data_IF_888240456507
#
_entry.id   IF_888240456507
#
_cell.length_a   1.000
_cell.length_b   1.000
_cell.length_c   1.000
_cell.angle_alpha   90.00
_cell.angle_beta   90.00
_cell.angle_gamma   90.00
#
_symmetry.space_group_name_H-M   'P 1'
#
loop_
_entity.id
_entity.type
_entity.pdbx_description
1 polymer ?
#
# COMPACT_ATOMS: atom_id res chain seq x y z
N UNK A 1 38.92 -3.81 -17.22
CA UNK A 1 38.20 -3.86 -16.36
C UNK A 1 36.74 -3.62 -16.96
N UNK A 2 35.78 -4.04 -16.70
CA UNK A 2 34.72 -3.84 -17.27
C UNK A 2 33.33 -4.73 -17.08
N UNK A 3 33.38 -5.76 -15.53
CA UNK A 3 32.92 -6.55 -15.69
C UNK A 3 31.93 -6.14 -14.27
N UNK A 4 32.73 -5.09 -13.37
CA UNK A 4 32.61 -4.96 -11.73
C UNK A 4 31.15 -4.15 -11.72
N UNK A 5 30.54 -3.00 -12.67
CA UNK A 5 29.46 -1.88 -13.08
C UNK A 5 28.17 -2.70 -13.34
N UNK A 6 27.82 -4.08 -13.73
CA UNK A 6 26.44 -4.49 -14.07
C UNK A 6 25.74 -4.99 -12.94
N UNK A 7 27.05 -5.66 -11.98
CA UNK A 7 26.38 -6.55 -11.07
C UNK A 7 25.81 -5.82 -10.00
N UNK A 8 26.53 -4.40 -9.79
CA UNK A 8 26.49 -3.35 -8.85
C UNK A 8 25.13 -3.18 -8.79
N UNK A 9 24.30 -2.84 -10.12
CA UNK A 9 23.01 -2.31 -10.39
C UNK A 9 22.15 -3.68 -10.15
N UNK A 10 22.03 -4.77 -10.77
CA UNK A 10 21.57 -5.70 -10.22
C UNK A 10 21.55 -5.94 -9.06
N UNK A 11 22.47 -6.00 -8.07
CA UNK A 11 22.41 -6.00 -6.91
C UNK A 11 21.48 -5.12 -5.96
N UNK A 12 21.72 -3.51 -6.75
CA UNK A 12 21.17 -2.71 -6.07
C UNK A 12 19.79 -3.04 -6.29
N UNK A 13 19.03 -3.18 -7.08
CA UNK A 13 17.76 -3.79 -8.03
C UNK A 13 17.86 -4.15 -7.07
N UNK A 14 18.04 -5.60 -6.72
CA UNK A 14 17.52 -7.15 -6.45
C UNK A 14 17.62 -6.37 -4.87
N UNK A 15 18.49 -5.58 -4.14
CA UNK A 15 18.44 -5.42 -2.56
C UNK A 15 16.84 -4.26 -2.33
N UNK A 16 16.68 -3.41 -3.57
CA UNK A 16 15.71 -2.63 -3.36
C UNK A 16 13.88 -3.44 -3.26
N UNK A 17 14.19 -4.56 -4.35
CA UNK A 17 13.29 -5.41 -4.46
C UNK A 17 12.58 -6.20 -3.71
N UNK A 18 14.26 -7.13 -2.94
CA UNK A 18 13.92 -7.83 -1.91
C UNK A 18 13.99 -7.07 -0.78
N UNK A 19 14.02 -6.04 -0.10
CA UNK A 19 14.18 -5.94 0.75
C UNK A 19 13.15 -5.00 1.43
N UNK A 20 11.74 -4.81 0.41
CA UNK A 20 10.73 -3.72 0.62
C UNK A 20 9.48 -4.87 1.51
N UNK A 21 9.29 -4.49 2.52
CA UNK A 21 8.15 -4.94 3.56
C UNK A 21 7.10 -4.53 3.02
N UNK A 22 6.52 -3.87 1.51
CA UNK A 22 5.38 -3.98 1.16
C UNK A 22 4.79 -4.89 1.18
N UNK A 23 3.55 -5.33 2.05
CA UNK A 23 2.75 -6.70 1.31
C UNK A 23 1.94 -6.59 0.27
N UNK A 24 1.39 -7.11 -0.37
CA UNK A 24 0.20 -7.57 -0.94
C UNK A 24 -0.77 -7.92 -0.51
N UNK A 25 -2.02 -7.47 0.04
CA UNK A 25 -3.27 -7.94 0.87
C UNK A 25 -4.04 -8.64 -0.92
N UNK A 26 -5.12 -9.58 0.13
CA UNK A 26 -5.87 -10.37 -0.68
C UNK A 26 -7.38 -9.77 -0.40
N UNK A 27 -7.95 -9.36 -1.25
CA UNK A 27 -9.90 -9.08 -0.50
C UNK A 27 -10.89 -10.31 0.03
N UNK A 28 -10.38 -11.22 0.10
CA UNK A 28 -10.86 -12.35 0.41
C UNK A 28 -10.47 -12.66 1.59
N UNK A 29 -9.16 -12.53 1.98
CA UNK A 29 -8.69 -12.94 3.36
C UNK A 29 -9.29 -11.41 4.67
N UNK A 30 -10.46 -12.30 5.06
CA UNK A 30 -11.16 -11.34 6.01
C UNK A 30 -10.85 -11.38 7.46
N UNK A 31 -9.49 -12.03 7.90
CA UNK A 31 -8.71 -12.53 8.81
C UNK A 31 -7.68 -11.06 8.99
N UNK A 32 -6.80 -10.86 7.99
CA UNK A 32 -5.88 -9.94 7.57
C UNK A 32 -6.30 -8.41 7.34
N UNK A 33 -8.02 -8.56 6.38
CA UNK A 33 -8.07 -7.35 6.66
C UNK A 33 -8.62 -6.57 7.79
N UNK A 34 -9.88 -7.57 8.70
CA UNK A 34 -9.97 -7.28 10.27
C UNK A 34 -8.39 -6.53 10.54
N UNK A 35 -7.56 -7.03 10.96
CA UNK A 35 -5.82 -6.33 11.45
C UNK A 35 -6.02 -5.10 10.76
N UNK A 36 -5.95 -5.06 9.46
CA UNK A 36 -5.57 -3.95 8.65
C UNK A 36 -7.20 -2.31 8.91
N UNK A 37 -8.05 -3.16 8.76
CA UNK A 37 -8.39 -1.99 8.86
C UNK A 37 -9.12 -1.56 10.46
N UNK A 38 -9.14 -2.30 11.16
CA UNK A 38 -9.36 -2.31 12.69
C UNK A 38 -8.80 -2.77 14.23
N UNK A 39 -6.87 -3.16 13.75
CA UNK A 39 -6.04 -3.27 14.76
C UNK A 39 -6.00 -2.09 15.67
N UNK A 40 -5.89 -1.30 15.15
CA UNK A 40 -5.24 0.23 15.11
C UNK A 40 -3.71 0.11 15.04
N UNK A 41 -2.93 -0.67 14.78
CA UNK A 41 -1.89 -0.12 14.21
C UNK A 41 -2.06 0.36 12.38
N UNK A 42 -0.95 1.18 12.81
CA UNK A 42 -1.32 2.37 11.48
C UNK A 42 -0.91 1.45 10.15
N UNK A 43 -1.65 1.60 9.14
CA UNK A 43 -1.66 0.70 7.97
C UNK A 43 -1.70 2.22 6.32
N UNK A 44 -0.42 2.41 5.84
CA UNK A 44 -0.21 2.65 4.58
C UNK A 44 -0.80 2.16 3.55
N UNK A 45 -1.74 1.57 2.78
CA UNK A 45 -2.55 1.48 1.76
C UNK A 45 -2.58 1.72 0.84
N UNK A 46 -2.21 1.49 -0.38
CA UNK A 46 -2.04 1.72 -1.39
C UNK A 46 -3.40 0.93 -2.60
N UNK A 47 -4.34 1.66 -2.76
CA UNK A 47 -5.32 1.21 -3.71
C UNK A 47 -5.00 0.71 -5.30
N UNK A 48 -4.40 -0.70 -5.64
CA UNK A 48 -4.43 -1.08 -6.75
C UNK A 48 -4.00 -2.36 -7.35
N UNK A 49 -3.88 -2.66 -8.22
CA UNK A 49 -3.59 -4.18 -8.18
C UNK A 49 -1.33 -4.75 -8.10
N UNK A 50 -1.08 -3.83 -7.94
CA UNK A 50 0.01 -4.03 -8.24
C UNK A 50 0.53 -1.55 -7.38
N UNK A 51 1.86 -2.10 -6.84
CA UNK A 51 2.02 -0.73 -5.97
C UNK A 51 2.62 0.50 -6.88
N UNK A 52 2.48 1.45 -6.88
CA UNK A 52 3.20 2.41 -7.05
C UNK A 52 5.09 3.04 -7.14
N UNK A 53 5.90 3.16 -7.70
CA UNK A 53 6.84 3.21 -7.56
C UNK A 53 7.42 4.25 -6.18
N UNK A 54 5.94 5.20 -6.25
CA UNK A 54 6.30 6.60 -5.33
C UNK A 54 5.82 5.63 -3.78
N UNK A 55 5.07 4.49 -3.53
CA UNK A 55 4.85 3.78 -2.48
C UNK A 55 6.16 2.89 -2.07
N UNK A 56 6.74 2.10 -2.78
CA UNK A 56 8.08 1.80 -2.56
C UNK A 56 9.19 2.82 -2.06
N UNK A 57 9.42 3.52 -2.80
CA UNK A 57 10.18 4.93 -2.53
C UNK A 57 9.76 5.45 -0.83
N UNK A 58 8.76 5.83 -0.71
CA UNK A 58 8.29 6.46 0.62
C UNK A 58 8.54 5.23 1.48
N UNK A 59 8.24 4.70 1.37
CA UNK A 59 8.47 2.92 2.66
C UNK A 59 9.39 3.20 3.72
N UNK A 60 10.78 3.66 3.84
CA UNK A 60 11.59 4.23 4.30
C UNK A 60 11.64 4.99 4.70
N UNK A 61 10.84 6.08 4.98
CA UNK A 61 10.19 7.24 5.19
C UNK A 61 9.23 7.01 5.84
N UNK A 62 8.44 6.08 5.89
CA UNK A 62 7.23 5.71 7.10
C UNK A 62 7.43 5.61 8.61
N UNK A 63 6.87 6.37 9.36
CA UNK A 63 7.45 6.39 10.76
C UNK A 63 7.58 5.14 11.44
N UNK A 64 8.60 4.69 12.32
CA UNK A 64 8.33 3.49 13.07
C UNK A 64 6.97 2.98 13.22
N UNK A 65 6.67 1.89 13.05
CA UNK A 65 5.82 0.81 13.16
C UNK A 65 5.23 0.98 12.34
N UNK A 66 4.66 2.28 11.71
CA UNK A 66 3.74 2.16 10.10
C UNK A 66 3.96 0.83 9.12
N UNK A 67 3.02 0.30 9.01
CA UNK A 67 3.31 -0.81 7.69
C UNK A 67 2.84 -0.24 6.02
N UNK A 68 2.82 -0.78 5.54
CA UNK A 68 2.86 -0.56 4.09
C UNK A 68 2.50 -1.72 3.28
N UNK A 69 1.21 -1.51 2.60
CA UNK A 69 0.58 -2.48 1.62
C UNK A 69 -0.47 -2.02 0.47
N UNK A 70 -0.58 -3.14 -0.31
CA UNK A 70 -1.41 -2.85 -1.76
C UNK A 70 -2.25 -3.50 -1.72
N UNK A 71 -3.41 -3.33 -1.56
CA UNK A 71 -4.50 -4.18 -1.90
C UNK A 71 -5.57 -3.26 -3.57
N UNK A 72 -5.99 -4.53 -3.78
CA UNK A 72 -7.15 -4.31 -5.17
C UNK A 72 -8.41 -3.58 -4.11
N UNK A 73 -9.03 -2.32 -4.35
CA UNK A 73 -9.67 -1.87 -3.70
C UNK A 73 -10.91 -1.75 -3.63
N UNK A 74 -11.19 -2.20 -5.35
CA UNK A 74 -12.32 -2.64 -6.19
C UNK A 74 -12.92 -4.16 -6.00
N UNK A 75 -12.08 -4.73 -5.75
CA UNK A 75 -12.38 -6.17 -5.23
C UNK A 75 -13.41 -6.11 -4.24
N UNK A 76 -14.10 -7.09 -4.63
CA UNK A 76 -15.25 -7.39 -3.51
C UNK A 76 -15.15 -8.07 -2.05
N UNK A 77 -15.30 -7.39 -1.11
CA UNK A 77 -15.00 -8.14 0.09
C UNK A 77 -16.27 -9.01 0.39
N UNK A 78 -15.60 -9.93 1.34
CA UNK A 78 -16.54 -10.82 2.03
C UNK A 78 -18.11 -10.37 2.61
N UNK A 79 -17.43 -9.24 3.13
CA UNK A 79 -19.08 -8.07 3.25
C UNK A 79 -19.94 -8.30 1.97
N UNK A 80 -19.80 -8.33 1.02
CA UNK A 80 -20.58 -8.22 -0.45
C UNK A 80 -20.57 -6.61 -1.26
N UNK A 81 -19.14 -5.91 -0.65
CA UNK A 81 -18.68 -4.57 -0.90
C UNK A 81 -17.59 -4.64 -1.55
N UNK A 82 -17.13 -3.41 -2.11
CA UNK A 82 -15.88 -3.54 -2.03
C UNK A 82 -15.03 -2.26 -1.07
N UNK A 83 -13.83 -1.87 -0.62
CA UNK A 83 -12.98 -1.46 0.53
C UNK A 83 -13.77 0.56 -0.03
N UNK A 84 -13.54 0.59 -1.21
CA UNK A 84 -14.13 2.15 -1.40
C UNK A 84 -15.40 2.48 -0.77
N UNK A 85 -16.45 1.06 -1.14
CA UNK A 85 -18.00 1.26 -0.88
C UNK A 85 -17.97 1.35 0.64
N UNK A 86 -17.52 0.25 1.04
CA UNK A 86 -17.29 -0.14 2.71
C UNK A 86 -17.22 1.24 3.59
N UNK A 87 -15.81 1.99 3.00
CA UNK A 87 -15.27 3.40 3.88
C UNK A 87 -16.27 4.68 3.10
N UNK A 88 -17.09 4.80 2.00
CA UNK A 88 -17.74 5.48 1.15
C UNK A 88 -16.48 6.56 0.64
N UNK A 89 -15.66 6.01 0.34
CA UNK A 89 -14.04 6.37 -0.41
C UNK A 89 -14.80 6.83 -1.88
N UNK A 90 -14.35 8.17 -2.54
CA UNK A 90 -14.58 8.67 -3.60
C UNK A 90 -12.61 8.22 -3.88
N UNK A 91 -12.40 7.95 -5.31
CA UNK A 91 -10.89 7.31 -5.45
C UNK A 91 -10.23 8.46 -6.24
N UNK A 92 -9.37 8.89 -5.96
CA UNK A 92 -9.25 9.69 -7.04
C UNK A 92 -8.93 9.48 -8.27
N UNK A 93 -9.46 10.73 -9.02
CA UNK A 93 -9.42 10.99 -10.49
C UNK A 93 -7.98 10.99 -10.81
N UNK A 94 -6.72 10.61 -10.24
CA UNK A 94 -5.04 11.03 -11.14
C UNK A 94 -4.53 10.53 -10.29
N UNK A 95 -3.53 9.51 -10.41
CA UNK A 95 -2.94 8.76 -9.65
C UNK A 95 -3.90 7.87 -9.13
N UNK A 96 -3.22 6.70 -7.74
CA UNK A 96 -3.30 6.03 -7.14
C UNK A 96 -4.06 6.48 -5.93
N UNK A 97 -4.99 5.62 -5.33
CA UNK A 97 -5.63 6.00 -4.36
C UNK A 97 -5.13 5.72 -3.14
N UNK A 98 -4.52 6.17 -2.18
CA UNK A 98 -3.80 6.14 -0.74
C UNK A 98 -4.64 6.20 0.83
N UNK A 99 -4.86 4.99 1.07
CA UNK A 99 -5.73 4.88 2.28
C UNK A 99 -4.73 4.82 3.78
N UNK A 100 -4.76 5.92 5.05
CA UNK A 100 -4.11 5.45 6.39
C UNK A 100 -5.33 4.84 7.23
N UNK A 101 -4.87 4.02 7.46
CA UNK A 101 -5.88 3.32 8.63
C UNK A 101 -5.35 3.71 9.89
N UNK A 102 -5.91 3.36 11.15
CA UNK A 102 -5.15 3.66 12.25
C UNK A 102 -5.86 3.87 13.46
N UNK A 103 -7.30 2.86 13.42
CA UNK A 103 -8.17 2.93 14.05
C UNK A 103 -9.67 4.05 13.90
N UNK A 104 -9.45 4.66 13.02
CA UNK A 104 -10.46 5.51 12.59
C UNK A 104 -11.72 4.84 12.24
N UNK A 105 -13.48 5.70 12.29
CA UNK A 105 -14.17 4.97 11.74
C UNK A 105 -13.98 5.04 10.41
N UNK A 106 -13.58 5.64 9.65
CA UNK A 106 -12.74 5.80 8.38
C UNK A 106 -11.13 5.91 8.19
N UNK A 107 -10.75 5.42 7.05
CA UNK A 107 -9.45 5.79 6.60
C UNK A 107 -9.63 7.20 6.19
N UNK A 108 -8.28 7.81 6.24
CA UNK A 108 -7.80 8.97 6.02
C UNK A 108 -7.30 8.44 4.71
N UNK A 109 -7.67 9.69 3.50
CA UNK A 109 -7.46 8.86 2.54
C UNK A 109 -5.99 10.34 1.73
N UNK A 110 -4.90 10.18 1.55
CA UNK A 110 -3.97 11.03 1.27
C UNK A 110 -4.34 11.89 0.21
N UNK A 111 -4.10 13.41 0.12
CA UNK A 111 -4.41 14.36 -0.39
C UNK A 111 -3.50 13.92 -1.41
N UNK A 112 -4.40 14.63 -2.55
CA UNK A 112 -3.76 14.26 -4.27
C UNK A 112 -2.69 15.86 -4.27
N UNK A 113 -1.71 15.67 -3.94
CA UNK A 113 -1.04 17.33 -4.37
C UNK A 113 -0.71 17.33 -5.83
N UNK A 114 -1.61 18.20 -6.89
CA UNK A 114 -1.43 18.99 -7.76
C UNK A 114 0.06 19.51 -8.14
N UNK A 115 0.75 18.46 -8.42
CA UNK A 115 2.06 18.89 -9.20
C UNK A 115 2.24 19.71 -10.19
#
# INVERSE_FOLDING_TARGET
AAAAAVAASAALVYFVFFSSKIGTLHADNAEVLKAVFFSGEPWLVECGRSGSPVLYQAESSLPKGTRAAILDCDATLPSGKTTLERFKISPNKRGPTILMFANADRPVVAPTVAV
#
